data_IF_269581338503
#
_entry.id   IF_269581338503
#
_cell.length_a   1.000
_cell.length_b   1.000
_cell.length_c   1.000
_cell.angle_alpha   90.00
_cell.angle_beta   90.00
_cell.angle_gamma   90.00
#
_symmetry.space_group_name_H-M   'P 1'
#
loop_
_entity.id
_entity.type
_entity.pdbx_description
1 polymer ?
#
# COMPACT_ATOMS: atom_id res chain seq x y z
N UNK A 1 14.56 -72.22 11.89
CA UNK A 1 13.38 -71.67 12.19
C UNK A 1 13.38 -70.43 12.28
N UNK A 2 12.52 -69.81 10.96
CA UNK A 2 11.44 -69.13 11.24
C UNK A 2 10.96 -68.17 12.05
N UNK A 3 10.56 -67.09 11.54
CA UNK A 3 9.48 -66.06 10.28
C UNK A 3 9.95 -65.00 10.34
N UNK A 4 9.82 -64.79 8.64
CA UNK A 4 9.81 -63.61 8.37
C UNK A 4 8.57 -62.66 8.77
N UNK A 5 7.96 -61.38 9.25
CA UNK A 5 6.75 -60.98 9.14
C UNK A 5 6.89 -60.21 8.06
N UNK A 6 5.81 -59.89 6.95
CA UNK A 6 5.79 -58.91 5.99
C UNK A 6 4.17 -58.63 6.07
N UNK A 7 4.42 -56.91 6.00
CA UNK A 7 3.50 -56.10 5.92
C UNK A 7 3.07 -55.65 4.75
N UNK A 8 1.22 -56.28 4.60
CA UNK A 8 0.49 -55.87 3.86
C UNK A 8 -0.25 -54.41 3.32
N UNK A 9 0.77 -53.25 2.68
CA UNK A 9 0.11 -52.12 2.16
C UNK A 9 -1.65 -52.27 1.20
N UNK A 10 -2.46 -51.86 2.10
CA UNK A 10 -3.81 -52.09 1.44
C UNK A 10 -4.08 -51.23 0.93
N UNK A 11 -4.56 -51.12 -0.20
CA UNK A 11 -5.02 -50.01 -1.09
C UNK A 11 -6.47 -49.61 -0.94
N UNK A 12 -7.22 -48.59 -0.21
CA UNK A 12 -8.22 -48.27 0.15
C UNK A 12 -8.88 -47.31 -1.52
N UNK A 13 -9.83 -48.36 -2.07
CA UNK A 13 -10.62 -47.64 -3.73
C UNK A 13 -11.55 -47.14 -2.94
N UNK A 14 -11.19 -45.51 -3.27
CA UNK A 14 -12.81 -44.80 -2.85
C UNK A 14 -13.12 -44.56 -4.21
N UNK A 15 -14.67 -45.24 -4.89
CA UNK A 15 -15.14 -44.96 -5.68
C UNK A 15 -16.03 -43.66 -6.22
N UNK A 16 -15.78 -43.02 -7.32
CA UNK A 16 -16.29 -41.88 -7.58
C UNK A 16 -17.71 -42.00 -7.82
N UNK A 17 -18.73 -40.88 -7.31
CA UNK A 17 -20.21 -41.28 -7.88
C UNK A 17 -20.47 -39.02 -7.81
N UNK A 18 -20.49 -39.03 -8.81
CA UNK A 18 -20.95 -38.12 -9.65
C UNK A 18 -22.44 -36.91 -9.03
N UNK A 19 -21.88 -35.52 -8.83
CA UNK A 19 -23.00 -35.25 -8.43
C UNK A 19 -23.50 -34.56 -10.26
N UNK A 20 -24.43 -34.33 -10.50
CA UNK A 20 -25.15 -34.09 -11.79
C UNK A 20 -25.11 -32.26 -11.38
N UNK A 21 -24.86 -32.40 -12.50
CA UNK A 21 -25.27 -30.56 -12.59
C UNK A 21 -27.06 -30.15 -13.04
N UNK A 22 -27.70 -29.68 -12.37
CA UNK A 22 -29.40 -29.25 -12.83
C UNK A 22 -29.20 -28.02 -13.05
N UNK A 23 -29.24 -27.88 -14.13
CA UNK A 23 -29.59 -26.63 -14.58
C UNK A 23 -30.95 -25.71 -14.29
N UNK A 24 -31.52 -24.81 -13.86
CA UNK A 24 -32.29 -24.14 -12.94
C UNK A 24 -32.90 -22.95 -14.11
N UNK A 25 -33.47 -22.93 -15.21
CA UNK A 25 -33.82 -22.34 -15.99
C UNK A 25 -34.72 -21.18 -15.63
N UNK A 26 -34.39 -19.58 -15.76
CA UNK A 26 -35.06 -19.05 -15.12
C UNK A 26 -36.14 -18.85 -14.45
N UNK A 27 -37.37 -18.00 -13.68
CA UNK A 27 -38.08 -17.30 -13.73
C UNK A 27 -37.97 -15.97 -12.70
N UNK A 28 -38.31 -15.12 -13.24
CA UNK A 28 -38.67 -13.95 -12.65
C UNK A 28 -39.99 -13.76 -11.69
N UNK A 29 -39.83 -13.63 -10.08
CA UNK A 29 -40.74 -13.15 -9.57
C UNK A 29 -40.71 -11.92 -9.04
N UNK A 30 -41.75 -11.04 -9.37
CA UNK A 30 -41.75 -9.91 -8.43
C UNK A 30 -42.85 -9.84 -7.68
N UNK A 31 -42.80 -9.42 -6.90
CA UNK A 31 -44.30 -9.15 -5.76
C UNK A 31 -44.87 -8.04 -5.66
N UNK A 32 -45.84 -7.74 -5.97
CA UNK A 32 -47.20 -6.59 -6.12
C UNK A 32 -47.51 -5.69 -5.28
N UNK A 33 -46.81 -4.41 -4.89
CA UNK A 33 -47.91 -3.62 -4.11
C UNK A 33 -46.92 -3.57 -2.76
N UNK A 34 -47.08 -2.83 -1.37
CA UNK A 34 -48.18 -1.27 -1.04
C UNK A 34 -47.14 -0.27 -0.99
N UNK A 35 -47.56 1.35 -0.91
CA UNK A 35 -48.17 1.85 -1.73
C UNK A 35 -47.71 3.78 -1.35
N UNK A 36 -47.68 4.20 -2.84
CA UNK A 36 -47.69 5.94 -2.53
C UNK A 36 -49.28 6.36 -2.03
N UNK A 37 -48.76 7.42 -0.78
CA UNK A 37 -49.17 8.98 -1.57
C UNK A 37 -48.47 10.00 -1.54
N UNK A 38 -48.96 11.15 -2.69
CA UNK A 38 -49.77 11.61 -2.59
C UNK A 38 -49.84 12.82 -3.05
N UNK A 39 -49.98 13.37 -3.95
CA UNK A 39 -49.46 14.47 -4.97
C UNK A 39 -50.99 15.94 -4.51
N UNK A 40 -50.35 16.76 -4.25
CA UNK A 40 -51.94 17.72 -3.54
C UNK A 40 -50.59 19.25 -4.33
N UNK A 41 -51.67 19.93 -5.10
CA UNK A 41 -50.87 21.51 -5.59
C UNK A 41 -50.83 22.59 -5.10
N UNK A 42 -49.97 23.69 -5.61
CA UNK A 42 -50.96 24.72 -5.54
C UNK A 42 -50.55 26.23 -4.58
N UNK A 43 -50.17 26.99 -4.95
CA UNK A 43 -50.05 28.41 -4.10
C UNK A 43 -48.97 29.08 -4.44
N UNK A 44 -49.40 30.60 -5.22
CA UNK A 44 -47.98 31.36 -5.44
C UNK A 44 -48.18 32.93 -4.81
N UNK A 45 -47.11 33.28 -4.92
CA UNK A 45 -46.77 35.05 -4.31
C UNK A 45 -45.84 35.21 -3.64
N UNK A 46 -45.18 36.84 -4.01
CA UNK A 46 -44.51 37.81 -3.00
C UNK A 46 -45.32 38.02 -1.67
N UNK A 47 -44.78 38.74 -1.07
CA UNK A 47 -43.55 39.75 -1.17
C UNK A 47 -42.94 39.93 0.19
N UNK A 48 -42.01 40.67 0.17
CA UNK A 48 -41.15 41.97 1.23
C UNK A 48 -40.86 41.61 2.59
N UNK A 49 -40.15 42.89 3.87
CA UNK A 49 -38.91 43.41 3.25
C UNK A 49 -38.35 43.82 4.45
N UNK A 50 -36.89 44.35 4.13
CA UNK A 50 -36.15 44.99 5.82
C UNK A 50 -36.24 44.22 7.11
N UNK A 51 -35.25 44.96 7.65
CA UNK A 51 -33.78 45.77 7.75
C UNK A 51 -33.38 45.74 8.72
N UNK A 52 -32.13 45.71 8.63
CA UNK A 52 -31.16 45.99 9.54
C UNK A 52 -30.62 44.82 10.61
N UNK A 53 -29.42 44.61 11.25
CA UNK A 53 -28.21 45.54 11.16
C UNK A 53 -27.52 46.05 12.02
N UNK A 54 -26.09 45.53 12.52
CA UNK A 54 -25.40 46.19 13.59
C UNK A 54 -23.50 46.18 12.81
N UNK A 55 -23.00 47.14 13.06
CA UNK A 55 -21.56 47.56 12.53
C UNK A 55 -20.85 47.32 14.37
N UNK A 56 -19.20 46.24 14.07
CA UNK A 56 -18.37 47.18 14.84
C UNK A 56 -17.14 46.13 14.54
N UNK A 57 -16.26 46.41 14.69
CA UNK A 57 -15.11 47.61 14.69
C UNK A 57 -13.53 47.31 14.75
N UNK A 58 -12.81 48.50 14.28
CA UNK A 58 -11.28 48.81 14.34
C UNK A 58 -10.49 48.75 15.69
N UNK A 59 -9.37 48.54 15.35
CA UNK A 59 -8.44 48.58 14.42
C UNK A 59 -7.42 47.38 14.83
N UNK A 60 -6.07 47.36 15.86
CA UNK A 60 -5.08 47.04 15.31
C UNK A 60 -3.49 46.51 15.81
N UNK A 61 -3.02 46.03 15.58
CA UNK A 61 -1.10 45.76 15.64
C UNK A 61 -0.26 45.84 14.29
N UNK A 62 0.41 47.11 13.84
CA UNK A 62 1.55 46.51 14.49
C UNK A 62 2.57 45.46 14.66
N UNK A 63 3.89 45.26 13.74
CA UNK A 63 4.45 46.07 13.15
C UNK A 63 6.36 46.20 13.08
N UNK A 64 6.46 45.25 12.61
CA UNK A 64 8.12 44.78 12.30
C UNK A 64 8.70 43.48 11.46
N UNK A 65 9.45 43.66 11.23
CA UNK A 65 10.76 44.93 10.48
C UNK A 65 11.90 44.12 10.31
N UNK A 66 11.89 43.99 8.85
CA UNK A 66 12.92 43.51 8.00
C UNK A 66 13.59 42.46 8.11
N UNK A 67 14.26 41.42 6.71
CA UNK A 67 14.54 42.57 5.89
C UNK A 67 15.07 41.48 4.25
N UNK A 68 15.14 42.06 3.27
CA UNK A 68 15.45 41.05 2.18
C UNK A 68 16.74 41.03 1.51
N UNK A 69 17.76 40.10 0.87
CA UNK A 69 18.61 40.85 -0.37
C UNK A 69 18.12 39.57 -1.02
N UNK A 70 18.01 40.39 -2.13
CA UNK A 70 18.78 40.31 -3.66
C UNK A 70 20.05 39.93 -3.69
N UNK A 71 20.49 39.08 -3.91
CA UNK A 71 22.26 38.94 -5.04
C UNK A 71 22.08 38.09 -6.42
N UNK A 72 22.56 38.74 -7.73
CA UNK A 72 22.32 37.77 -8.50
C UNK A 72 23.52 37.48 -9.18
N UNK A 73 23.94 36.08 -9.88
CA UNK A 73 24.91 36.00 -10.96
C UNK A 73 25.99 34.89 -10.99
N UNK A 74 25.79 33.93 -12.16
CA UNK A 74 26.66 34.07 -12.72
C UNK A 74 27.71 32.55 -12.54
N UNK A 75 27.11 31.88 -13.59
CA UNK A 75 27.98 31.27 -14.43
C UNK A 75 29.09 29.84 -14.07
N UNK A 76 29.18 29.26 -15.32
CA UNK A 76 30.63 28.17 -15.62
C UNK A 76 30.16 26.81 -15.16
N UNK A 77 31.00 25.96 -14.88
CA UNK A 77 30.72 25.00 -16.60
C UNK A 77 31.72 23.62 -16.62
N UNK A 78 31.36 22.77 -16.70
CA UNK A 78 32.07 21.08 -17.24
C UNK A 78 32.24 20.35 -16.11
N UNK A 79 32.30 19.00 -16.39
CA UNK A 79 33.29 17.82 -15.97
C UNK A 79 32.30 16.69 -15.85
N UNK A 80 32.63 15.44 -16.59
CA UNK A 80 32.80 14.71 -16.60
C UNK A 80 31.24 14.09 -16.92
N UNK A 81 31.42 12.57 -18.22
CA UNK A 81 31.88 11.87 -18.06
C UNK A 81 31.71 10.30 -19.11
N UNK A 82 32.56 9.88 -20.02
CA UNK A 82 33.22 8.75 -20.70
C UNK A 82 31.81 7.80 -20.53
N UNK A 83 31.21 7.64 -21.79
CA UNK A 83 30.84 6.02 -22.53
C UNK A 83 31.83 5.08 -22.51
N UNK A 84 31.44 3.86 -22.16
CA UNK A 84 30.38 3.01 -22.61
C UNK A 84 30.73 1.54 -21.91
N UNK A 85 30.52 0.32 -22.97
CA UNK A 85 29.00 -0.69 -23.07
C UNK A 85 29.39 -1.88 -21.82
N UNK A 86 28.24 -2.49 -21.81
CA UNK A 86 28.07 -3.93 -22.32
C UNK A 86 26.65 -4.20 -21.66
N UNK A 87 25.76 -5.51 -21.75
CA UNK A 87 25.67 -5.99 -23.54
C UNK A 87 24.32 -6.81 -23.42
N UNK A 88 23.81 -7.09 -24.08
CA UNK A 88 22.45 -8.18 -24.35
C UNK A 88 22.85 -8.94 -24.76
N UNK A 89 22.51 -10.20 -23.67
CA UNK A 89 22.69 -11.49 -24.36
C UNK A 89 21.55 -12.60 -24.48
N UNK A 90 20.85 -12.90 -24.97
CA UNK A 90 19.63 -13.32 -24.80
C UNK A 90 19.51 -15.20 -25.15
N UNK A 91 18.91 -15.54 -25.03
CA UNK A 91 19.06 -17.08 -24.90
C UNK A 91 17.84 -18.05 -24.41
N UNK A 92 16.78 -18.21 -25.11
CA UNK A 92 15.42 -18.62 -25.06
C UNK A 92 15.61 -20.22 -24.27
N UNK A 93 14.72 -20.37 -23.55
CA UNK A 93 13.46 -21.41 -23.81
C UNK A 93 13.09 -22.09 -22.17
N UNK A 94 11.87 -23.10 -22.27
CA UNK A 94 11.35 -24.11 -21.94
C UNK A 94 11.09 -24.14 -20.26
N UNK A 95 9.66 -24.58 -19.46
CA UNK A 95 9.82 -24.53 -18.64
C UNK A 95 9.86 -25.63 -17.38
N UNK A 96 9.53 -25.00 -16.47
CA UNK A 96 9.94 -26.16 -15.41
C UNK A 96 9.40 -25.14 -14.32
N UNK A 97 9.07 -26.20 -12.81
CA UNK A 97 8.48 -25.63 -11.60
C UNK A 97 9.11 -24.49 -10.94
N UNK A 98 8.43 -23.45 -10.24
CA UNK A 98 9.52 -22.51 -9.51
C UNK A 98 10.29 -22.98 -8.87
N UNK A 99 11.59 -21.96 -9.10
CA UNK A 99 12.72 -22.88 -7.99
C UNK A 99 13.01 -22.48 -6.77
N UNK A 100 12.43 -23.14 -5.44
CA UNK A 100 12.63 -22.67 -4.43
C UNK A 100 13.91 -22.25 -3.68
N UNK A 101 15.00 -21.74 -4.27
CA UNK A 101 15.79 -21.28 -3.99
C UNK A 101 15.40 -19.80 -2.86
N UNK A 102 15.94 -20.14 -1.59
CA UNK A 102 16.03 -19.51 -0.34
C UNK A 102 16.53 -18.45 -0.69
N UNK A 103 15.66 -17.26 -1.04
CA UNK A 103 16.21 -16.17 -1.70
C UNK A 103 17.42 -15.05 -0.71
N UNK A 104 17.13 -14.96 1.05
CA UNK A 104 17.24 -14.56 1.55
C UNK A 104 19.52 -15.24 2.07
N UNK A 105 19.99 -15.09 1.10
CA UNK A 105 21.62 -15.01 1.39
C UNK A 105 22.16 -14.26 2.62
N UNK A 106 22.33 -14.90 3.50
CA UNK A 106 22.98 -14.35 4.57
C UNK A 106 22.78 -12.77 4.82
N UNK A 107 20.98 -13.21 5.03
CA UNK A 107 20.15 -11.74 6.13
C UNK A 107 20.31 -12.20 7.51
N UNK A 108 21.82 -11.41 8.09
CA UNK A 108 21.54 -11.60 9.51
C UNK A 108 20.36 -10.94 9.92
N UNK A 109 19.88 -11.81 10.75
CA UNK A 109 18.32 -12.16 11.03
C UNK A 109 18.35 -10.58 12.16
N UNK A 110 17.12 -9.60 11.91
CA UNK A 110 16.63 -8.66 12.58
C UNK A 110 16.93 -9.20 14.16
N UNK A 111 17.67 -8.21 14.53
CA UNK A 111 17.74 -7.70 16.41
C UNK A 111 16.31 -7.16 16.40
N UNK A 112 15.95 -7.52 18.32
CA UNK A 112 15.37 -6.85 18.76
C UNK A 112 14.74 -5.04 18.64
N UNK A 113 16.11 -4.37 18.55
CA UNK A 113 15.73 -3.11 19.26
C UNK A 113 15.78 -2.63 17.76
N UNK A 114 16.03 -2.43 16.23
CA UNK A 114 15.59 -2.68 15.11
C UNK A 114 14.26 -2.30 15.02
N UNK A 115 14.04 -4.06 15.28
CA UNK A 115 12.54 -4.10 14.60
C UNK A 115 11.39 -3.66 15.97
N UNK A 116 12.02 -3.19 17.01
CA UNK A 116 10.81 -2.52 17.58
C UNK A 116 10.04 -1.50 17.48
N UNK A 117 8.62 -1.61 17.38
CA UNK A 117 8.07 -0.27 17.41
C UNK A 117 8.00 0.56 18.22
N UNK A 118 7.23 2.05 17.87
CA UNK A 118 7.19 3.04 18.36
C UNK A 118 5.56 2.87 19.61
N UNK A 119 5.79 3.96 20.10
CA UNK A 119 4.31 4.27 21.58
C UNK A 119 3.26 4.32 20.33
N UNK A 120 3.26 4.54 18.88
CA UNK A 120 1.84 4.40 18.21
C UNK A 120 1.96 3.51 17.04
N UNK A 121 2.17 1.95 16.63
CA UNK A 121 2.52 1.75 15.92
C UNK A 121 1.44 1.68 14.86
N UNK A 122 1.20 1.33 13.21
CA UNK A 122 0.64 0.62 13.09
C UNK A 122 -0.41 -0.36 13.53
N UNK A 123 -1.82 0.02 12.97
CA UNK A 123 -2.78 -1.13 13.59
C UNK A 123 -2.78 -2.83 13.26
N UNK A 124 -2.47 -3.14 12.50
CA UNK A 124 -1.83 -4.02 11.97
C UNK A 124 -1.06 -4.85 12.93
N UNK A 125 0.31 -3.88 13.36
CA UNK A 125 1.37 -4.55 14.39
C UNK A 125 1.00 -4.21 16.02
N UNK A 126 0.00 -3.49 16.04
CA UNK A 126 -0.96 -3.51 17.54
C UNK A 126 -1.52 -4.33 17.74
N UNK A 127 -2.10 -5.03 16.99
CA UNK A 127 -3.54 -6.04 17.14
C UNK A 127 -2.72 -7.44 16.66
N UNK A 128 -1.42 -7.43 15.85
CA UNK A 128 -1.53 -9.06 15.24
C UNK A 128 0.12 -9.12 15.80
N UNK A 129 0.63 -8.49 15.89
CA UNK A 129 2.17 -8.18 16.07
C UNK A 129 3.06 -7.90 15.17
N UNK A 130 4.70 -8.21 14.95
CA UNK A 130 5.47 -7.63 13.97
C UNK A 130 6.57 -8.54 13.97
N UNK A 131 6.44 -9.90 14.43
CA UNK A 131 7.34 -10.79 14.17
C UNK A 131 7.06 -11.58 12.79
N UNK A 132 8.61 -10.80 12.27
CA UNK A 132 8.60 -11.27 10.83
C UNK A 132 8.91 -12.88 10.34
N UNK A 133 8.00 -13.24 9.57
CA UNK A 133 8.14 -14.68 9.34
C UNK A 133 8.23 -15.01 7.66
N UNK A 134 9.44 -15.27 7.43
CA UNK A 134 9.67 -15.42 5.59
C UNK A 134 8.39 -16.05 5.49
N UNK A 135 8.56 -15.66 4.09
CA UNK A 135 6.81 -16.08 3.13
C UNK A 135 7.36 -16.17 1.57
N UNK A 136 6.80 -16.51 0.74
CA UNK A 136 7.04 -16.14 -0.75
C UNK A 136 8.08 -15.16 -1.37
N UNK A 137 8.81 -15.24 -1.60
CA UNK A 137 10.00 -14.92 -2.80
C UNK A 137 10.88 -13.71 -2.09
N UNK A 138 11.01 -14.24 -0.71
CA UNK A 138 11.21 -13.47 0.62
C UNK A 138 10.56 -12.05 0.86
N UNK A 139 9.11 -12.31 0.56
CA UNK A 139 8.26 -11.05 1.45
C UNK A 139 7.48 -11.85 2.93
N UNK A 140 8.41 -10.95 3.57
CA UNK A 140 7.71 -11.07 5.08
C UNK A 140 6.23 -10.99 5.29
N UNK A 141 5.25 -12.01 6.53
CA UNK A 141 4.38 -11.81 7.25
C UNK A 141 4.46 -11.45 8.41
N UNK A 142 3.49 -11.07 8.97
CA UNK A 142 3.19 -11.35 10.63
C UNK A 142 2.35 -12.14 11.21
N UNK A 143 2.51 -12.34 12.14
CA UNK A 143 1.49 -13.66 12.97
C UNK A 143 0.13 -14.03 12.42
N UNK A 144 -0.45 -13.21 11.75
CA UNK A 144 -2.14 -13.05 10.99
C UNK A 144 -1.85 -13.31 9.33
N UNK A 145 0.00 -13.26 8.39
CA UNK A 145 -0.21 -13.36 7.43
C UNK A 145 -0.29 -12.11 6.82
N UNK A 146 -0.82 -10.68 7.25
CA UNK A 146 -0.69 -9.82 6.70
C UNK A 146 1.00 -8.94 6.49
N UNK A 147 1.29 -8.43 5.02
CA UNK A 147 2.56 -8.07 4.21
C UNK A 147 3.45 -6.97 5.84
N UNK A 148 4.57 -7.64 5.83
CA UNK A 148 5.11 -7.06 6.90
C UNK A 148 6.70 -6.50 6.60
N UNK A 149 7.37 -5.91 7.19
CA UNK A 149 8.74 -5.62 7.21
C UNK A 149 9.78 -6.49 7.93
N UNK A 150 11.20 -6.22 7.61
CA UNK A 150 12.16 -7.05 8.44
C UNK A 150 13.06 -5.75 8.26
N UNK A 151 13.99 -5.07 9.23
CA UNK A 151 15.08 -4.56 9.30
C UNK A 151 16.42 -4.96 9.92
N UNK A 152 17.52 -5.64 9.44
CA UNK A 152 19.12 -6.17 9.64
C UNK A 152 19.80 -5.27 10.77
N UNK A 153 20.73 -6.16 11.56
CA UNK A 153 21.48 -5.53 12.70
C UNK A 153 22.06 -4.04 12.20
N UNK A 154 21.93 -3.96 10.92
CA UNK A 154 22.68 -3.20 10.45
C UNK A 154 22.18 -1.65 10.48
N UNK A 155 20.84 -1.70 10.49
CA UNK A 155 19.38 -1.22 10.22
C UNK A 155 19.02 -0.97 8.60
N UNK A 156 19.41 -2.22 8.10
CA UNK A 156 18.79 -2.22 6.59
C UNK A 156 17.82 -3.06 6.35
N UNK A 157 16.74 -2.79 5.81
CA UNK A 157 15.27 -3.11 5.49
C UNK A 157 15.61 -4.20 4.33
N UNK A 158 14.34 -4.92 4.61
CA UNK A 158 14.34 -5.87 3.18
C UNK A 158 14.09 -5.50 1.79
N UNK A 159 13.96 -5.99 1.03
CA UNK A 159 13.72 -5.93 -0.47
C UNK A 159 12.16 -4.94 -0.52
N UNK A 160 11.31 -5.65 0.02
CA UNK A 160 9.86 -5.24 -0.48
C UNK A 160 10.03 -4.00 0.75
N UNK A 161 10.13 -3.80 1.51
CA UNK A 161 10.41 -2.46 2.45
C UNK A 161 11.01 -1.07 1.34
N UNK A 162 11.87 -1.54 0.90
CA UNK A 162 13.10 -0.20 -0.26
C UNK A 162 12.22 -0.37 -1.50
N UNK A 163 11.61 -1.50 -1.82
CA UNK A 163 10.68 -1.12 -2.81
C UNK A 163 9.65 -0.46 -2.71
N UNK A 164 9.11 -0.90 -2.07
CA UNK A 164 7.82 -0.11 -1.10
C UNK A 164 8.30 1.42 -1.15
N UNK A 165 8.93 2.12 -0.42
CA UNK A 165 9.96 3.36 -0.65
C UNK A 165 9.92 3.37 -2.10
N UNK A 166 10.12 2.98 -3.26
CA UNK A 166 10.63 3.32 -4.43
C UNK A 166 9.75 3.79 -5.30
N UNK A 167 8.08 2.81 -5.21
CA UNK A 167 7.02 2.61 -5.58
C UNK A 167 6.32 3.85 -4.95
N UNK A 168 6.17 4.24 -3.62
CA UNK A 168 5.64 4.94 -3.23
C UNK A 168 6.44 6.28 -3.65
N UNK A 169 7.49 6.86 -3.54
CA UNK A 169 7.92 8.09 -3.89
C UNK A 169 7.78 8.11 -5.75
N UNK A 170 7.04 7.18 -6.85
CA UNK A 170 6.63 7.13 -7.63
C UNK A 170 5.17 7.44 -7.97
N UNK A 171 4.05 6.75 -7.09
CA UNK A 171 3.12 6.87 -7.68
C UNK A 171 2.55 7.56 -6.23
N UNK A 172 2.77 7.85 -4.75
CA UNK A 172 1.74 8.44 -3.96
C UNK A 172 2.64 9.79 -3.54
N UNK A 173 3.81 10.27 -3.33
CA UNK A 173 4.13 11.08 -2.56
C UNK A 173 3.72 12.70 -3.36
N UNK A 174 3.30 12.29 -4.25
CA UNK A 174 2.53 13.63 -4.74
C UNK A 174 1.40 14.03 -4.60
N UNK A 175 0.80 13.77 -3.58
CA UNK A 175 -0.53 13.81 -2.71
C UNK A 175 0.21 13.80 -0.89
N UNK A 176 0.43 12.57 -0.88
CA UNK A 176 0.48 11.76 0.46
C UNK A 176 2.16 12.81 1.46
N UNK A 177 3.17 13.47 0.08
CA UNK A 177 4.12 14.07 0.45
C UNK A 177 5.39 13.22 0.80
N UNK A 178 6.31 13.77 0.82
CA UNK A 178 7.68 12.79 1.54
C UNK A 178 7.33 12.09 2.57
N UNK A 179 7.60 10.83 2.76
CA UNK A 179 8.12 9.97 4.26
C UNK A 179 6.89 9.52 4.65
N UNK A 180 5.80 9.81 3.62
CA UNK A 180 3.97 9.36 4.11
C UNK A 180 3.43 10.66 4.68
N UNK A 181 3.88 11.66 5.38
CA UNK A 181 3.63 12.48 6.14
C UNK A 181 3.01 13.43 5.95
N UNK A 182 2.03 13.43 5.02
CA UNK A 182 0.78 13.98 4.50
C UNK A 182 0.83 15.22 3.64
N UNK A 183 0.09 16.31 2.94
CA UNK A 183 0.20 17.14 2.66
C UNK A 183 -0.93 17.79 2.98
N UNK A 184 -1.09 19.36 2.69
CA UNK A 184 -2.34 20.37 2.48
C UNK A 184 -3.35 19.78 1.42
N UNK A 185 -3.40 18.73 1.36
CA UNK A 185 -3.84 17.96 -0.05
C UNK A 185 -4.60 16.42 0.23
N UNK A 186 -3.56 16.04 1.17
CA UNK A 186 -4.06 14.09 1.37
C UNK A 186 -3.17 14.19 2.86
N UNK A 187 -3.73 12.83 3.51
CA UNK A 187 -3.20 12.80 5.00
C UNK A 187 -2.03 12.26 5.18
N UNK A 188 -1.73 12.55 6.47
CA UNK A 188 -0.48 11.62 7.08
C UNK A 188 -0.76 9.99 7.12
N UNK A 189 -0.34 9.23 6.19
CA UNK A 189 -0.11 7.74 5.92
C UNK A 189 -0.15 7.66 7.18
N UNK A 190 1.07 7.58 7.59
CA UNK A 190 1.67 7.23 9.14
C UNK A 190 0.40 7.06 10.08
N UNK A 191 -0.19 8.09 10.11
CA UNK A 191 -0.81 8.04 11.09
C UNK A 191 -2.24 7.51 11.04
N UNK A 192 -2.82 7.28 9.79
CA UNK A 192 -3.62 7.12 9.14
C UNK A 192 -3.95 5.14 8.99
N UNK A 193 -2.60 4.90 9.29
CA UNK A 193 -2.03 3.26 9.48
C UNK A 193 -2.17 3.48 10.89
N UNK A 194 -2.27 4.02 11.91
CA UNK A 194 -2.78 3.81 13.21
C UNK A 194 -3.95 3.14 13.34
N UNK A 195 -5.26 3.35 12.37
CA UNK A 195 -6.29 2.77 12.69
C UNK A 195 -6.96 2.17 11.10
N UNK A 196 -5.77 2.15 9.83
CA UNK A 196 -6.41 0.86 8.62
C UNK A 196 -5.73 -0.49 8.75
N UNK A 197 -6.16 -1.25 8.30
CA UNK A 197 -5.59 -2.92 8.70
C UNK A 197 -4.87 -2.73 7.49
N UNK A 198 -4.09 -3.86 6.98
CA UNK A 198 -3.63 -3.70 5.35
C UNK A 198 -4.64 -4.15 4.57
N UNK A 199 -5.89 -5.00 4.89
CA UNK A 199 -7.23 -5.09 3.84
C UNK A 199 -7.68 -3.61 3.82
N UNK A 200 -7.88 -2.53 4.90
CA UNK A 200 -8.76 -1.49 4.68
C UNK A 200 -7.83 -0.77 3.53
N UNK A 201 -6.16 -0.76 4.12
CA UNK A 201 -5.52 -0.04 3.35
C UNK A 201 -5.52 -0.44 1.28
N UNK A 202 -5.57 -2.29 1.64
CA UNK A 202 -5.89 -2.62 -0.05
C UNK A 202 -6.96 -1.78 -0.89
N UNK A 203 -8.20 -2.04 0.21
CA UNK A 203 -9.67 -1.45 0.11
C UNK A 203 -9.59 -0.02 -0.53
N UNK A 204 -9.07 0.86 0.09
CA UNK A 204 -8.91 2.39 -0.20
C UNK A 204 -7.82 2.70 -1.46
N UNK A 205 -7.02 1.75 -1.08
CA UNK A 205 -5.74 1.87 -2.85
C UNK A 205 -6.84 1.22 -4.29
N UNK A 206 -7.57 0.29 -3.70
CA UNK A 206 -8.29 -0.04 -5.16
C UNK A 206 -9.12 0.92 -5.61
N UNK A 207 -10.24 1.00 -4.65
CA UNK A 207 -11.20 1.88 -4.72
C UNK A 207 -11.34 2.96 -5.17
N UNK A 208 -10.14 3.82 -4.58
CA UNK A 208 -10.16 5.50 -4.39
C UNK A 208 -10.89 5.39 -3.12
N UNK A 209 -11.01 6.99 -3.00
CA UNK A 209 -11.86 7.72 -1.79
C UNK A 209 -12.21 9.44 -2.29
N UNK A 210 -13.33 9.94 -1.77
CA UNK A 210 -14.01 10.88 -2.21
C UNK A 210 -14.57 11.38 -0.99
N UNK A 211 -14.11 12.61 -0.04
CA UNK A 211 -14.67 13.92 0.36
C UNK A 211 -14.56 13.02 2.06
N UNK A 212 -13.91 12.28 2.06
CA UNK A 212 -13.24 11.09 3.74
C UNK A 212 -12.23 12.50 4.01
N UNK A 213 -10.76 12.76 3.75
CA UNK A 213 -10.09 13.41 4.25
C UNK A 213 -10.44 14.89 4.92
N UNK A 214 -11.19 15.53 3.81
CA UNK A 214 -11.62 16.79 3.98
C UNK A 214 -12.95 16.80 3.41
N UNK A 215 -13.97 16.83 4.33
CA UNK A 215 -15.90 16.37 3.84
C UNK A 215 -16.23 18.36 3.22
N UNK A 216 -15.79 19.22 3.93
CA UNK A 216 -15.93 20.46 3.29
C UNK A 216 -15.42 20.70 1.96
N UNK A 217 -14.42 20.08 1.52
CA UNK A 217 -13.88 19.95 0.68
C UNK A 217 -13.82 19.36 -0.54
N UNK A 218 -13.15 19.21 -1.50
CA UNK A 218 -13.17 18.59 -2.71
C UNK A 218 -11.93 17.85 -2.56
N UNK A 219 -11.62 16.66 -1.85
CA UNK A 219 -10.59 15.57 -1.38
C UNK A 219 -11.01 14.09 -2.10
N UNK A 220 -10.36 14.00 -3.53
CA UNK A 220 -10.34 12.69 -4.14
C UNK A 220 -8.87 12.29 -4.09
N UNK A 221 -9.02 11.16 -3.88
CA UNK A 221 -7.85 9.76 -3.91
C UNK A 221 -8.10 9.14 -5.43
N UNK A 222 -7.47 8.87 -6.39
CA UNK A 222 -7.84 8.35 -7.23
C UNK A 222 -7.99 6.40 -7.11
N UNK A 223 -8.53 6.12 -7.85
CA UNK A 223 -8.64 4.74 -7.70
C UNK A 223 -7.50 3.83 -8.08
N UNK A 224 -6.89 3.34 -8.07
CA UNK A 224 -5.47 2.45 -8.51
C UNK A 224 -5.77 1.16 -8.40
N UNK A 225 -6.72 0.43 -8.49
CA UNK A 225 -7.02 -0.84 -8.82
C UNK A 225 -7.30 -1.49 -10.42
N UNK A 226 -7.01 -0.29 -11.33
CA UNK A 226 -6.19 -0.78 -12.55
C UNK A 226 -4.84 -0.46 -13.16
N UNK A 227 -4.24 0.19 -12.34
CA UNK A 227 -2.80 0.52 -13.06
C UNK A 227 -1.79 -0.67 -12.00
N UNK A 228 -1.14 -1.20 -12.80
CA UNK A 228 -0.17 -2.29 -12.66
C UNK A 228 1.15 -1.76 -11.97
N UNK A 229 1.29 -0.28 -12.22
CA UNK A 229 2.44 -0.16 -11.13
C UNK A 229 2.39 0.33 -10.02
N UNK A 230 0.87 0.79 -9.55
CA UNK A 230 0.63 -0.07 -8.27
C UNK A 230 0.38 -1.41 -7.62
N UNK A 231 -0.63 -1.75 -8.24
CA UNK A 231 -0.92 -2.93 -8.13
C UNK A 231 -0.33 -4.24 -7.90
N UNK A 232 1.05 -3.98 -8.55
CA UNK A 232 1.86 -5.33 -8.63
C UNK A 232 3.16 -4.92 -7.45
N UNK A 233 2.46 -3.90 -6.94
CA UNK A 233 3.90 -3.47 -5.61
C UNK A 233 2.63 -2.84 -4.83
N UNK A 234 1.40 -3.25 -4.16
CA UNK A 234 0.64 -2.98 -3.38
C UNK A 234 1.20 -3.78 -1.91
N UNK A 235 1.56 -4.55 -1.93
CA UNK A 235 2.26 -5.09 -0.47
C UNK A 235 3.79 -4.42 -0.02
N UNK A 236 4.08 -4.20 -1.01
CA UNK A 236 5.89 -3.64 -1.27
C UNK A 236 5.58 -1.93 -0.81
N UNK A 237 4.60 -1.24 -1.21
CA UNK A 237 3.91 -0.07 -0.65
C UNK A 237 3.44 0.12 0.80
N UNK A 238 2.45 -1.27 1.09
CA UNK A 238 2.40 -1.12 2.39
C UNK A 238 3.22 -1.39 3.42
N UNK A 239 4.01 -2.31 3.14
CA UNK A 239 4.78 -2.91 3.96
C UNK A 239 6.10 -1.66 4.55
N UNK A 240 6.48 -1.03 3.14
CA UNK A 240 7.16 0.30 3.51
C UNK A 240 6.44 1.21 4.56
N UNK A 241 4.94 1.90 4.31
CA UNK A 241 4.41 2.34 4.92
C UNK A 241 4.04 2.25 6.25
N UNK A 242 3.90 0.82 6.88
CA UNK A 242 3.72 -0.01 7.79
C UNK A 242 5.34 0.13 8.81
N UNK A 243 6.54 -0.11 8.29
CA UNK A 243 7.64 0.39 8.95
C UNK A 243 7.89 1.53 9.57
N UNK A 244 6.99 2.65 8.48
CA UNK A 244 6.97 4.10 8.71
C UNK A 244 6.37 4.77 9.71
N UNK A 245 4.88 3.74 9.60
CA UNK A 245 3.95 4.27 10.85
C UNK A 245 4.75 3.55 12.25
N UNK A 246 4.95 2.40 12.30
CA UNK A 246 5.88 1.65 13.10
C UNK A 246 6.86 1.97 13.81
N UNK A 247 7.39 3.43 13.25
CA UNK A 247 8.92 4.07 13.63
C UNK A 247 9.94 3.55 13.04
N UNK A 248 10.19 2.31 13.03
CA UNK A 248 11.24 1.43 12.69
C UNK A 248 12.43 1.96 11.42
N UNK A 249 11.50 1.90 10.51
CA UNK A 249 12.21 2.71 9.34
C UNK A 249 12.09 4.46 9.26
N UNK A 250 13.41 4.99 9.82
CA UNK A 250 13.16 6.05 9.48
C UNK A 250 12.70 6.94 8.16
N UNK A 251 13.07 8.27 8.00
CA UNK A 251 13.34 9.40 7.07
C UNK A 251 13.70 9.12 5.56
N UNK A 252 13.63 9.21 4.56
CA UNK A 252 14.48 9.33 3.36
C UNK A 252 14.82 7.68 2.88
N UNK A 253 15.11 7.41 1.97
CA UNK A 253 15.32 6.19 1.08
C UNK A 253 15.88 5.14 2.26
N UNK A 254 15.32 4.15 2.58
CA UNK A 254 15.91 3.05 3.88
C UNK A 254 17.31 2.65 2.83
N UNK A 255 18.21 1.96 3.54
CA UNK A 255 19.14 1.00 2.86
C UNK A 255 18.45 -0.10 2.96
N UNK A 256 18.74 -1.37 2.25
CA UNK A 256 18.11 -2.48 1.73
C UNK A 256 19.85 -3.71 1.83
N UNK A 257 19.33 -4.71 2.55
CA UNK A 257 20.27 -6.13 3.29
C UNK A 257 20.52 -6.56 1.81
N UNK A 258 19.83 -6.66 0.37
CA UNK A 258 20.52 -7.30 -0.88
C UNK A 258 19.80 -6.64 -1.57
N UNK A 259 19.90 -7.34 -2.44
CA UNK A 259 18.92 -7.58 -4.27
C UNK A 259 18.43 -8.51 -3.80
N UNK A 260 16.27 -8.59 -4.50
CA UNK A 260 16.22 -9.71 -4.76
C UNK A 260 15.42 -9.90 -6.11
N UNK A 261 16.57 -10.38 -6.63
CA UNK A 261 15.90 -10.98 -8.45
C UNK A 261 14.78 -11.41 -8.05
N UNK A 262 14.92 -12.75 -7.62
CA UNK A 262 13.01 -13.36 -8.11
C UNK A 262 12.40 -12.59 -7.74
N UNK A 263 12.18 -11.77 -6.96
CA UNK A 263 11.27 -10.53 -6.47
C UNK A 263 11.17 -9.60 -7.57
N UNK A 264 12.29 -8.85 -8.19
CA UNK A 264 12.08 -7.93 -9.19
C UNK A 264 11.65 -8.63 -10.39
N UNK A 265 11.90 -9.84 -10.56
CA UNK A 265 11.49 -10.45 -12.11
C UNK A 265 9.90 -10.67 -12.12
N UNK A 266 9.69 -11.54 -10.88
CA UNK A 266 7.90 -11.45 -10.75
C UNK A 266 7.12 -10.10 -10.56
N UNK A 267 7.76 -8.65 -10.51
CA UNK A 267 7.39 -7.21 -10.52
C UNK A 267 7.54 -7.04 -12.08
N UNK A 268 8.13 -7.41 -12.84
CA UNK A 268 8.51 -7.04 -14.25
C UNK A 268 7.66 -8.28 -14.86
N UNK A 269 7.36 -9.40 -14.63
CA UNK A 269 6.21 -10.14 -14.85
C UNK A 269 4.52 -9.58 -15.21
N UNK A 270 4.34 -8.91 -13.71
CA UNK A 270 3.59 -8.57 -13.46
C UNK A 270 3.09 -6.92 -13.99
N UNK A 271 3.93 -6.11 -14.48
CA UNK A 271 4.10 -5.18 -15.46
C UNK A 271 4.59 -5.27 -17.05
N UNK A 272 4.44 -6.39 -17.42
CA UNK A 272 4.51 -7.29 -18.13
C UNK A 272 5.93 -6.55 -19.13
N UNK A 273 6.99 -6.57 -18.31
CA UNK A 273 8.17 -6.56 -19.17
C UNK A 273 8.97 -7.98 -19.52
#
# INVERSE_FOLDING_TARGET
MTTKMTALAGALVLSVSGLAFAQNSGTTIVPQGQSMPGQTSGGAAAAAATSGGQAASQAPAEGSGGAAAQASGGGQAAGGGTSQPDGNGEAAAAGGEAPTTPVSGDAKMADAEHMKPDAHPSKDTATEGNEPTEGDLGKYTDPSGNPTYLVDADGKADWYTWRGYKKYMANCMQCHGPDGLGSSFAPNLTDQLQALSYYDFAGIVVSGQQNKWNPSGNSVMPAWGEDPNVMCSMDAIYIYLRARADGVVGRGEPKRIGNNKAAQDEEYSCLGF
#
